data_IF_983934902671
#
_entry.id   IF_983934902671
#
_cell.length_a   1.000
_cell.length_b   1.000
_cell.length_c   1.000
_cell.angle_alpha   90.00
_cell.angle_beta   90.00
_cell.angle_gamma   90.00
#
_symmetry.space_group_name_H-M   'P 1'
#
loop_
_entity.id
_entity.type
_entity.pdbx_description
1 polymer ?
#
# COMPACT_ATOMS: atom_id res chain seq x y z
N UNK A 1 -16.84 12.32 11.24
CA UNK A 1 -15.76 11.16 10.20
C UNK A 1 -15.61 11.88 9.01
N UNK A 2 -14.28 11.92 8.61
CA UNK A 2 -14.10 12.67 7.18
C UNK A 2 -13.14 11.18 6.51
N UNK A 3 -14.04 11.35 5.34
CA UNK A 3 -14.00 10.51 4.46
C UNK A 3 -12.31 10.86 4.09
N UNK A 4 -12.01 9.83 4.08
CA UNK A 4 -10.21 10.18 3.37
C UNK A 4 -9.96 9.26 2.35
N UNK A 5 -8.98 8.75 1.40
CA UNK A 5 -8.35 8.21 0.20
C UNK A 5 -7.41 8.34 0.36
N UNK A 6 -6.45 7.07 0.45
CA UNK A 6 -5.45 6.82 0.97
C UNK A 6 -4.70 5.57 -0.33
N UNK A 7 -3.83 5.98 -1.40
CA UNK A 7 -2.71 5.80 -1.98
C UNK A 7 -2.06 4.17 -1.62
N UNK A 8 -2.30 2.87 -2.12
CA UNK A 8 -1.71 1.97 -1.29
C UNK A 8 -0.55 1.60 -2.84
N UNK A 9 0.40 1.08 -2.97
CA UNK A 9 1.19 0.23 -3.26
C UNK A 9 1.07 -1.25 -3.33
N UNK A 10 0.55 -1.93 -4.26
CA UNK A 10 0.73 -3.51 -3.57
C UNK A 10 1.64 -4.07 -4.84
N UNK A 11 2.54 -4.92 -4.50
CA UNK A 11 3.54 -5.74 -5.15
C UNK A 11 3.46 -7.23 -5.23
N UNK A 12 3.82 -7.98 -5.67
CA UNK A 12 3.91 -9.62 -5.60
C UNK A 12 5.56 -9.76 -5.50
N UNK A 13 6.12 -10.62 -4.63
CA UNK A 13 7.51 -10.99 -4.30
C UNK A 13 7.33 -12.50 -4.32
N UNK A 14 8.57 -12.83 -4.46
CA UNK A 14 8.82 -14.42 -4.89
C UNK A 14 10.16 -14.21 -3.85
N UNK A 15 10.16 -15.36 -2.80
CA UNK A 15 11.31 -15.88 -2.12
C UNK A 15 11.35 -17.48 -1.92
N UNK A 16 12.41 -18.17 -1.15
CA UNK A 16 12.47 -19.86 -0.82
C UNK A 16 11.42 -20.14 0.13
N UNK A 17 10.37 -18.80 0.42
CA UNK A 17 9.22 -19.32 0.91
C UNK A 17 8.09 -19.71 0.04
N UNK A 18 8.25 -18.69 -0.94
CA UNK A 18 6.98 -18.90 -2.08
C UNK A 18 6.64 -17.61 -2.39
N UNK A 19 5.82 -17.36 -2.80
CA UNK A 19 5.18 -16.13 -3.91
C UNK A 19 3.91 -15.23 -2.78
N UNK A 20 4.14 -14.48 -2.22
CA UNK A 20 3.39 -13.31 -1.88
C UNK A 20 3.44 -12.11 -1.84
N UNK A 21 2.48 -11.41 -1.23
CA UNK A 21 2.17 -10.00 -1.51
C UNK A 21 2.81 -9.19 -0.55
N UNK A 22 2.80 -7.42 -0.65
CA UNK A 22 3.16 -6.71 0.29
C UNK A 22 2.06 -5.45 -0.13
N UNK A 23 2.02 -4.75 0.24
CA UNK A 23 1.36 -3.42 0.69
C UNK A 23 2.09 -2.75 1.27
N UNK A 24 1.90 -1.23 0.86
CA UNK A 24 2.93 -0.53 1.18
C UNK A 24 2.23 1.13 1.31
N UNK A 25 2.00 1.89 1.97
CA UNK A 25 1.32 3.15 1.99
C UNK A 25 2.27 4.19 2.12
N UNK A 26 2.52 5.25 1.33
CA UNK A 26 3.47 5.79 0.77
C UNK A 26 3.82 6.78 1.78
N UNK A 27 3.18 7.59 2.70
CA UNK A 27 2.84 9.11 3.23
C UNK A 27 3.68 8.24 4.84
N UNK A 28 2.53 7.36 5.84
CA UNK A 28 2.92 6.96 7.02
C UNK A 28 4.43 6.22 6.74
N UNK A 29 4.45 4.93 5.96
CA UNK A 29 5.59 4.14 5.09
C UNK A 29 5.03 2.78 5.67
N UNK A 30 3.65 2.53 6.06
CA UNK A 30 3.19 1.47 7.30
C UNK A 30 3.11 0.30 5.83
N UNK A 31 3.95 -0.51 5.86
CA UNK A 31 3.97 -1.92 5.34
C UNK A 31 3.12 -3.49 5.77
N UNK A 32 2.92 -4.07 5.46
CA UNK A 32 2.39 -5.15 5.51
C UNK A 32 2.32 -6.20 4.10
N UNK A 33 2.88 -7.70 4.83
CA UNK A 33 2.69 -8.94 3.74
C UNK A 33 1.12 -9.83 4.46
N UNK A 34 1.32 -10.31 3.30
CA UNK A 34 0.58 -11.46 3.17
C UNK A 34 0.06 -12.58 1.71
N UNK A 35 -0.50 -13.78 2.20
CA UNK A 35 -0.65 -14.80 0.87
C UNK A 35 -1.30 -14.29 0.26
N UNK A 36 -2.42 -13.20 0.05
CA UNK A 36 -3.25 -12.50 -1.15
C UNK A 36 -3.16 -11.60 -1.07
N UNK A 37 -4.00 -10.65 -1.95
CA UNK A 37 -3.98 -9.17 -2.23
C UNK A 37 -4.91 -7.97 -1.29
N UNK A 38 -6.46 -9.38 -1.02
CA UNK A 38 -7.22 -9.19 0.31
C UNK A 38 -6.65 -9.34 1.50
N UNK A 39 -5.87 -10.13 1.68
CA UNK A 39 -5.22 -10.22 2.76
C UNK A 39 -4.07 -8.93 3.22
N UNK A 40 -3.51 -8.37 2.61
CA UNK A 40 -2.66 -7.30 2.67
C UNK A 40 -3.42 -5.81 2.22
N UNK A 41 -4.49 -6.35 2.42
CA UNK A 41 -5.59 -4.84 1.81
C UNK A 41 -6.47 -4.64 3.46
N UNK A 42 -6.77 -5.90 3.84
CA UNK A 42 -7.40 -5.40 5.47
C UNK A 42 -6.30 -5.11 6.09
N UNK A 43 -5.00 -5.80 6.47
CA UNK A 43 -3.55 -5.32 7.09
C UNK A 43 -3.56 -3.88 7.17
N UNK A 44 -3.21 -3.83 5.70
CA UNK A 44 -3.36 -2.14 5.68
C UNK A 44 -3.39 -0.94 6.23
N UNK A 45 -5.05 -1.70 6.04
CA UNK A 45 -6.22 -0.70 7.10
C UNK A 45 -6.13 -0.53 8.06
N UNK A 46 -5.65 -1.48 8.56
CA UNK A 46 -5.77 -1.43 10.22
C UNK A 46 -4.30 -0.57 10.59
N UNK A 47 -3.34 -0.35 9.64
CA UNK A 47 -1.85 -0.45 10.39
C UNK A 47 -2.37 1.22 9.85
N UNK A 48 -2.91 1.63 8.78
CA UNK A 48 -3.00 2.95 8.71
C UNK A 48 -3.69 3.60 9.26
N UNK A 49 -5.11 3.24 9.96
CA UNK A 49 -5.64 3.55 11.16
C UNK A 49 -4.94 4.04 12.27
N UNK A 50 -3.85 3.05 12.73
CA UNK A 50 -3.10 3.17 13.73
C UNK A 50 -2.26 4.19 14.00
N UNK A 51 -1.67 4.58 12.41
CA UNK A 51 -0.62 5.81 11.99
C UNK A 51 -1.85 7.14 12.12
N UNK A 52 -2.83 6.97 11.71
CA UNK A 52 -3.15 8.14 11.10
C UNK A 52 -3.55 8.89 12.12
N UNK A 53 -3.37 8.75 13.27
CA UNK A 53 -3.55 9.69 14.59
C UNK A 53 -2.10 10.38 14.50
N UNK A 54 -1.36 10.06 14.27
CA UNK A 54 0.47 11.02 13.78
C UNK A 54 0.07 11.90 12.56
N UNK A 55 -1.21 12.05 11.46
CA UNK A 55 -1.13 12.39 10.63
C UNK A 55 -1.89 13.84 10.85
N UNK A 56 -0.84 14.97 9.86
CA UNK A 56 -1.24 16.54 10.49
C UNK A 56 -2.13 16.81 9.53
N UNK A 57 -2.98 17.71 9.49
CA UNK A 57 -4.32 18.47 8.65
C UNK A 57 -3.89 18.86 7.61
N UNK A 58 -2.44 19.14 7.25
CA UNK A 58 -1.87 19.54 5.92
C UNK A 58 -2.15 17.89 5.05
N UNK A 59 -1.12 16.95 5.74
CA UNK A 59 -1.30 15.51 5.16
C UNK A 59 -2.73 15.15 4.69
N UNK A 60 -3.51 15.34 5.42
CA UNK A 60 -4.68 14.85 5.03
C UNK A 60 -5.35 15.65 4.02
N UNK A 61 -4.83 16.82 3.62
CA UNK A 61 -5.79 17.35 2.75
C UNK A 61 -4.85 17.13 1.24
N UNK A 62 -3.89 16.80 0.98
CA UNK A 62 -2.60 16.30 -0.11
C UNK A 62 -3.05 15.34 -0.36
N UNK A 63 -3.68 14.26 0.42
CA UNK A 63 -3.96 12.51 0.27
C UNK A 63 -4.66 12.42 -0.65
N UNK A 64 -5.86 13.27 -1.41
CA UNK A 64 -7.03 13.50 -1.96
C UNK A 64 -6.61 13.85 -3.18
N UNK A 65 -5.32 14.20 -3.64
CA UNK A 65 -5.35 14.56 -5.35
C UNK A 65 -3.88 13.73 -5.59
N UNK A 66 -4.54 12.19 -5.51
CA UNK A 66 -3.61 11.12 -5.54
C UNK A 66 -3.65 11.09 -6.92
N UNK A 67 -2.76 10.92 -8.01
CA UNK A 67 -2.81 10.28 -9.27
C UNK A 67 -2.51 8.81 -9.45
N UNK A 68 -3.22 7.96 -9.39
CA UNK A 68 -2.74 6.54 -9.43
C UNK A 68 -2.00 6.74 -11.38
N UNK A 69 -0.94 6.11 -11.21
CA UNK A 69 -0.40 5.62 -12.78
C UNK A 69 0.01 4.70 -12.27
N UNK A 70 -0.84 3.37 -13.39
CA UNK A 70 -0.69 2.12 -13.78
C UNK A 70 0.15 2.31 -15.24
N UNK A 71 1.32 1.50 -14.47
CA UNK A 71 2.30 0.86 -16.07
C UNK A 71 1.95 -0.97 -16.13
N UNK A 72 2.10 -1.25 -17.55
CA UNK A 72 2.66 -2.76 -17.13
C UNK A 72 3.82 -2.83 -17.64
N UNK A 73 4.69 -3.70 -16.70
CA UNK A 73 5.71 -3.80 -17.05
C UNK A 73 6.03 -5.15 -18.00
N UNK A 74 6.94 -5.26 -18.69
CA UNK A 74 7.20 -6.65 -19.46
C UNK A 74 8.04 -7.50 -18.12
N UNK A 75 7.93 -8.79 -17.60
CA UNK A 75 8.75 -9.65 -16.77
C UNK A 75 9.84 -9.62 -17.60
N UNK A 76 10.89 -8.89 -16.45
CA UNK A 76 12.36 -9.01 -16.50
C UNK A 76 12.65 -10.32 -17.06
N UNK A 77 12.95 -10.80 -18.44
CA UNK A 77 13.63 -12.15 -18.72
C UNK A 77 14.43 -12.89 -18.14
N UNK A 78 14.20 -13.60 -17.03
CA UNK A 78 15.29 -14.50 -16.34
C UNK A 78 16.18 -14.90 -17.03
N UNK A 79 17.37 -13.65 -16.98
CA UNK A 79 18.43 -14.76 -17.78
C UNK A 79 19.32 -15.89 -17.48
#
# INVERSE_FOLDING_TARGET
MAKVKVGVVIYKEKDESGEYYIAVEPLSGAQVQGDSVEEVLEKIKDEIKKMSSAWCESELREAVDARLIELELEEAAAE
#
